data_IF_235536125346
#
_entry.id   IF_235536125346
#
_cell.length_a   1.000
_cell.length_b   1.000
_cell.length_c   1.000
_cell.angle_alpha   90.00
_cell.angle_beta   90.00
_cell.angle_gamma   90.00
#
_symmetry.space_group_name_H-M   'P 1'
#
loop_
_entity.id
_entity.type
_entity.pdbx_description
1 polymer ?
#
# COMPACT_ATOMS: atom_id res chain seq x y z
N UNK A 1 20.10 -10.40 50.58
CA UNK A 1 19.05 -9.33 49.98
C UNK A 1 19.38 -9.74 48.87
N UNK A 2 18.04 -9.83 47.89
CA UNK A 2 17.91 -9.73 46.45
C UNK A 2 18.44 -8.56 45.89
N UNK A 3 19.55 -8.23 45.43
CA UNK A 3 20.29 -7.11 45.08
C UNK A 3 19.84 -6.12 44.06
N UNK A 4 18.73 -6.91 43.37
CA UNK A 4 17.52 -6.70 42.18
C UNK A 4 16.31 -5.60 42.28
N UNK A 5 15.90 -5.72 43.30
CA UNK A 5 14.57 -4.99 43.58
C UNK A 5 14.62 -4.22 45.08
N UNK A 6 15.52 -3.58 45.30
CA UNK A 6 15.55 -2.54 46.64
C UNK A 6 15.58 -1.52 45.75
N UNK A 7 15.35 -0.80 44.78
CA UNK A 7 15.17 0.47 44.00
C UNK A 7 14.23 0.08 42.84
N UNK A 8 12.78 1.14 43.76
CA UNK A 8 11.68 1.35 42.09
C UNK A 8 12.76 1.14 40.71
N UNK A 9 13.63 2.29 40.70
CA UNK A 9 14.23 2.51 38.96
C UNK A 9 15.04 0.99 38.84
N UNK A 10 15.87 0.57 39.76
CA UNK A 10 16.70 -0.55 39.67
C UNK A 10 15.54 -1.85 39.02
N UNK A 11 14.28 -2.03 39.70
CA UNK A 11 13.35 -2.99 39.38
C UNK A 11 13.18 -2.90 38.41
N UNK A 12 12.55 -1.69 37.35
CA UNK A 12 12.44 -1.73 36.50
C UNK A 12 13.78 -1.99 34.98
N UNK A 13 15.07 -1.85 35.53
CA UNK A 13 16.20 -2.03 34.92
C UNK A 13 16.75 -3.00 34.81
N UNK A 14 15.97 -4.24 36.00
CA UNK A 14 15.84 -5.58 36.25
C UNK A 14 15.29 -6.74 35.40
N UNK A 15 13.68 -6.14 35.45
CA UNK A 15 12.83 -6.45 34.79
C UNK A 15 12.79 -6.08 33.20
N UNK A 16 13.42 -5.11 32.71
CA UNK A 16 13.53 -4.85 31.19
C UNK A 16 14.48 -5.97 31.02
N UNK A 17 15.72 -6.23 31.74
CA UNK A 17 16.79 -7.06 31.12
C UNK A 17 16.61 -8.73 31.27
N UNK A 18 15.77 -9.17 32.08
CA UNK A 18 15.23 -9.99 32.34
C UNK A 18 13.99 -10.49 30.95
N UNK A 19 13.45 -9.37 31.08
CA UNK A 19 12.63 -9.48 29.79
C UNK A 19 12.97 -9.73 28.16
N UNK A 20 14.96 -8.89 28.25
CA UNK A 20 15.25 -8.99 26.53
C UNK A 20 16.44 -10.34 26.67
N UNK A 21 16.57 -10.85 27.77
CA UNK A 21 17.68 -11.65 27.86
C UNK A 21 17.00 -13.41 28.53
N UNK A 22 15.89 -13.06 29.47
CA UNK A 22 15.58 -14.48 30.06
C UNK A 22 16.10 -15.69 30.74
N UNK A 23 17.40 -15.51 31.26
CA UNK A 23 18.54 -16.22 32.01
C UNK A 23 18.26 -16.25 33.61
N UNK A 24 17.91 -15.10 33.88
CA UNK A 24 18.02 -14.77 35.27
C UNK A 24 16.60 -15.89 36.21
N UNK A 25 16.14 -16.27 35.77
CA UNK A 25 14.78 -17.15 36.71
C UNK A 25 15.27 -17.89 37.75
N UNK A 26 16.71 -18.48 37.31
CA UNK A 26 16.98 -19.56 38.53
C UNK A 26 17.57 -18.63 39.80
N UNK A 27 18.22 -17.85 39.59
CA UNK A 27 18.87 -16.40 41.08
C UNK A 27 17.61 -15.92 41.30
N UNK A 28 16.86 -15.37 40.74
CA UNK A 28 15.47 -14.46 41.37
C UNK A 28 14.44 -15.40 41.73
N UNK A 29 14.44 -16.52 41.25
CA UNK A 29 13.11 -17.14 41.89
C UNK A 29 13.32 -18.44 42.72
N UNK A 30 14.35 -19.12 41.85
CA UNK A 30 14.77 -20.72 42.37
C UNK A 30 15.27 -20.75 43.56
N UNK A 31 16.53 -20.22 43.45
CA UNK A 31 17.51 -19.92 44.78
C UNK A 31 16.56 -19.54 45.90
N UNK A 32 15.89 -18.42 45.56
CA UNK A 32 15.29 -17.52 47.35
C UNK A 32 14.12 -18.51 47.75
N UNK A 33 13.67 -19.54 46.95
CA UNK A 33 12.59 -20.21 46.98
C UNK A 33 12.84 -21.62 47.77
N UNK A 34 13.94 -22.34 46.78
CA UNK A 34 14.72 -23.11 47.85
C UNK A 34 15.06 -22.69 49.24
N UNK A 35 16.08 -21.66 49.51
CA UNK A 35 16.05 -21.26 50.68
C UNK A 35 15.22 -20.66 51.73
N UNK A 36 13.64 -20.69 51.33
CA UNK A 36 12.68 -20.01 52.13
C UNK A 36 12.85 -18.95 52.23
N UNK A 37 13.51 -18.28 51.91
CA UNK A 37 13.59 -17.07 52.09
C UNK A 37 12.51 -15.80 50.99
N UNK A 38 11.66 -16.16 49.94
CA UNK A 38 11.45 -15.69 49.06
C UNK A 38 9.48 -15.35 50.28
N UNK A 39 9.32 -14.31 50.49
CA UNK A 39 8.37 -13.94 51.15
C UNK A 39 6.84 -14.30 49.79
N UNK A 40 5.99 -14.52 50.55
CA UNK A 40 4.65 -14.57 49.34
C UNK A 40 5.07 -15.50 48.21
N UNK A 41 5.11 -16.48 47.93
CA UNK A 41 5.79 -17.60 47.29
C UNK A 41 4.67 -17.79 46.01
N UNK A 42 3.37 -17.95 46.30
CA UNK A 42 2.18 -18.15 45.86
C UNK A 42 2.19 -17.12 44.74
N UNK A 43 2.20 -15.74 45.40
CA UNK A 43 1.87 -14.45 44.40
C UNK A 43 3.09 -14.06 43.39
N UNK A 44 4.26 -14.81 43.50
CA UNK A 44 5.33 -14.51 43.05
C UNK A 44 5.52 -15.67 41.53
N UNK A 45 4.95 -16.62 41.97
CA UNK A 45 5.04 -18.00 40.92
C UNK A 45 3.68 -16.72 39.84
N UNK A 46 2.50 -16.42 40.48
CA UNK A 46 1.18 -16.30 39.92
C UNK A 46 1.46 -14.58 39.00
N UNK A 47 2.40 -14.02 39.27
CA UNK A 47 3.31 -12.60 38.86
C UNK A 47 3.63 -13.02 37.68
N UNK A 48 4.27 -14.19 38.02
CA UNK A 48 5.71 -14.99 37.10
C UNK A 48 5.16 -15.11 35.86
N UNK A 49 4.45 -16.21 36.00
CA UNK A 49 3.45 -16.83 34.89
C UNK A 49 2.91 -15.86 34.11
N UNK A 50 2.05 -14.94 34.71
CA UNK A 50 1.78 -13.63 33.86
C UNK A 50 2.00 -13.50 33.10
N UNK A 51 3.75 -12.76 33.69
CA UNK A 51 4.63 -11.86 32.66
C UNK A 51 5.16 -13.03 31.86
N UNK A 52 5.22 -14.46 31.88
CA UNK A 52 5.86 -15.22 30.38
C UNK A 52 5.04 -15.64 29.88
N UNK A 53 3.35 -15.43 30.05
CA UNK A 53 2.52 -15.01 28.80
C UNK A 53 2.28 -14.09 28.17
N UNK A 54 2.63 -12.79 28.53
CA UNK A 54 2.34 -11.20 28.66
C UNK A 54 3.76 -11.39 27.74
N UNK A 55 4.72 -11.27 27.62
CA UNK A 55 5.93 -11.19 27.33
C UNK A 55 6.06 -11.65 25.85
N UNK A 56 6.03 -12.76 25.29
CA UNK A 56 5.85 -13.56 24.31
C UNK A 56 5.25 -12.89 23.34
N UNK A 57 3.54 -12.50 23.94
CA UNK A 57 2.22 -12.26 23.25
C UNK A 57 2.17 -11.22 23.05
N UNK A 58 2.52 -10.08 23.55
CA UNK A 58 2.22 -8.64 23.83
C UNK A 58 3.06 -7.94 23.43
N UNK A 59 4.89 -8.76 23.40
CA UNK A 59 5.82 -7.87 23.20
C UNK A 59 6.75 -7.82 22.06
N UNK A 60 6.72 -9.39 21.92
CA UNK A 60 7.51 -10.01 20.96
C UNK A 60 6.67 -9.76 19.31
N UNK A 61 5.41 -10.16 19.58
CA UNK A 61 4.32 -10.52 18.30
C UNK A 61 3.74 -9.06 18.06
N UNK A 62 3.81 -8.27 19.09
CA UNK A 62 3.26 -6.61 18.31
C UNK A 62 4.46 -5.90 17.71
N UNK A 63 5.90 -6.20 18.36
CA UNK A 63 6.98 -5.01 17.84
C UNK A 63 7.58 -5.52 16.55
N UNK A 64 7.29 -7.10 16.42
CA UNK A 64 7.51 -8.06 15.04
C UNK A 64 6.57 -7.60 14.30
N UNK A 65 5.23 -7.67 14.49
CA UNK A 65 4.07 -7.69 13.93
C UNK A 65 4.23 -5.93 13.24
N UNK A 66 4.71 -4.64 13.80
CA UNK A 66 4.43 -3.69 13.61
C UNK A 66 5.95 -3.03 13.07
N UNK A 67 7.20 -3.84 12.96
CA UNK A 67 7.76 -3.62 12.18
C UNK A 67 7.90 -4.23 11.15
N UNK A 68 7.53 -5.49 10.91
CA UNK A 68 7.31 -6.20 9.21
C UNK A 68 5.81 -5.41 8.48
N UNK A 69 4.94 -4.64 9.44
CA UNK A 69 3.95 -3.78 8.73
C UNK A 69 4.40 -2.54 7.82
N UNK A 70 5.33 -2.42 9.17
CA UNK A 70 6.38 -1.12 7.90
C UNK A 70 7.32 -0.89 7.28
N UNK A 71 8.09 -2.39 7.12
CA UNK A 71 8.89 -2.75 6.10
C UNK A 71 8.02 -2.46 5.11
N UNK A 72 7.07 -3.51 5.08
CA UNK A 72 6.38 -4.02 3.78
C UNK A 72 6.20 -2.55 2.95
N UNK A 73 5.45 -1.35 3.87
CA UNK A 73 4.98 -0.27 3.08
C UNK A 73 6.69 0.62 2.46
N UNK A 74 7.79 0.47 3.12
CA UNK A 74 8.86 0.89 2.50
C UNK A 74 8.93 0.28 1.55
N UNK A 75 9.00 -1.43 1.61
CA UNK A 75 9.98 -2.08 0.51
C UNK A 75 8.56 -1.91 -0.76
N UNK A 76 7.37 -1.72 -0.80
CA UNK A 76 6.65 -1.31 -2.22
C UNK A 76 7.06 -0.03 -2.63
N UNK A 77 7.35 0.93 -1.85
CA UNK A 77 7.97 2.41 -2.22
C UNK A 77 9.68 2.57 -2.21
N UNK A 78 10.47 1.83 -2.18
CA UNK A 78 11.99 1.81 -1.68
C UNK A 78 12.43 2.00 -3.11
N UNK A 79 12.23 1.30 -4.47
CA UNK A 79 13.04 1.86 -5.63
C UNK A 79 12.57 3.53 -5.94
N UNK A 80 11.27 3.56 -5.79
CA UNK A 80 10.77 4.84 -6.36
C UNK A 80 11.71 6.10 -5.24
N UNK A 81 11.42 5.47 -4.30
CA UNK A 81 12.04 6.44 -3.16
C UNK A 81 14.01 6.22 -3.54
N UNK A 82 14.15 5.54 -3.80
CA UNK A 82 15.49 5.81 -4.14
C UNK A 82 16.27 6.35 -5.62
N UNK A 83 15.35 6.50 -6.73
CA UNK A 83 15.59 7.17 -7.75
C UNK A 83 15.06 8.78 -7.50
N UNK A 84 14.41 8.99 -6.52
CA UNK A 84 13.59 10.09 -5.85
C UNK A 84 15.13 10.65 -5.25
N UNK A 85 15.54 10.26 -4.29
CA UNK A 85 16.41 9.84 -3.89
C UNK A 85 17.82 10.75 -4.34
N UNK A 86 18.45 9.78 -5.47
CA UNK A 86 19.28 10.09 -6.63
C UNK A 86 18.79 11.60 -7.52
N UNK A 87 17.43 11.70 -7.93
CA UNK A 87 16.84 13.06 -8.79
C UNK A 87 17.51 14.39 -7.61
N UNK A 88 16.81 13.93 -6.68
CA UNK A 88 16.68 14.71 -5.33
C UNK A 88 18.50 16.03 -5.27
N UNK A 89 19.69 14.54 -4.77
CA UNK A 89 20.92 14.69 -4.81
C UNK A 89 21.58 14.98 -6.25
N UNK A 90 20.97 15.14 -7.20
CA UNK A 90 21.79 15.45 -8.58
C UNK A 90 21.41 17.07 -8.38
N UNK A 91 19.71 17.54 -8.39
CA UNK A 91 19.56 18.64 -8.54
C UNK A 91 20.09 19.89 -7.60
N UNK A 92 20.22 18.94 -6.10
CA UNK A 92 21.24 19.78 -4.99
C UNK A 92 22.24 19.94 -5.48
N UNK A 93 23.00 19.32 -5.92
CA UNK A 93 24.31 19.85 -6.08
C UNK A 93 24.26 20.54 -7.64
N UNK A 94 23.54 19.87 -8.74
CA UNK A 94 23.83 21.53 -9.84
C UNK A 94 23.47 22.72 -9.52
N UNK A 95 22.46 23.21 -8.39
CA UNK A 95 22.25 23.85 -7.85
C UNK A 95 23.02 24.59 -7.09
N UNK A 96 24.07 23.94 -6.43
CA UNK A 96 25.82 24.73 -6.00
C UNK A 96 26.82 24.56 -7.01
N UNK A 97 26.89 24.04 -7.94
CA UNK A 97 28.02 24.18 -9.00
C UNK A 97 27.92 25.24 -9.47
N UNK A 98 29.02 25.95 -9.88
CA UNK A 98 29.05 27.17 -10.36
C UNK A 98 28.45 26.62 -12.01
N UNK A 99 28.16 28.01 -12.75
CA UNK A 99 27.98 27.34 -14.10
C UNK A 99 28.82 27.60 -14.92
N UNK A 100 30.35 28.02 -15.29
CA UNK A 100 31.07 27.14 -15.81
C UNK A 100 31.85 26.04 -16.05
N UNK A 101 31.30 24.87 -14.67
CA UNK A 101 31.49 23.48 -14.31
C UNK A 101 30.26 22.98 -15.24
N UNK A 102 29.30 23.19 -15.47
CA UNK A 102 28.03 22.77 -15.12
C UNK A 102 27.85 22.61 -16.93
N UNK A 103 28.25 23.79 -17.25
CA UNK A 103 28.37 23.67 -18.69
C UNK A 103 29.42 23.35 -19.85
N UNK A 104 30.75 22.58 -18.88
CA UNK A 104 31.77 21.92 -19.81
C UNK A 104 31.83 20.65 -19.17
N UNK A 105 30.38 20.12 -18.37
CA UNK A 105 30.42 18.15 -18.18
C UNK A 105 29.16 17.82 -18.83
N UNK A 106 28.20 18.88 -18.75
CA UNK A 106 27.21 18.79 -19.32
C UNK A 106 27.01 18.33 -21.13
N UNK A 107 26.52 17.36 -21.26
CA UNK A 107 26.02 16.60 -22.46
C UNK A 107 24.39 16.49 -22.99
N UNK A 108 24.10 16.75 -23.71
CA UNK A 108 22.31 16.82 -24.44
C UNK A 108 22.56 15.32 -24.93
N UNK A 109 23.57 14.21 -25.39
CA UNK A 109 23.74 13.20 -25.91
C UNK A 109 24.80 12.11 -25.20
N UNK A 110 23.96 11.18 -25.78
CA UNK A 110 25.03 9.75 -24.99
C UNK A 110 24.84 8.51 -26.18
N UNK A 111 25.82 8.45 -26.46
CA UNK A 111 26.57 6.89 -27.74
C UNK A 111 26.64 5.97 -26.94
N UNK A 112 25.17 5.28 -26.91
CA UNK A 112 25.82 3.61 -26.13
C UNK A 112 26.55 2.76 -27.25
N UNK A 113 27.25 1.94 -27.10
CA UNK A 113 27.82 0.85 -27.82
C UNK A 113 27.79 -0.72 -27.06
N UNK A 114 26.85 -1.22 -26.78
CA UNK A 114 26.09 -2.37 -26.16
C UNK A 114 27.10 -3.42 -26.33
N UNK A 115 27.94 -3.87 -27.60
CA UNK A 115 28.67 -4.20 -28.01
C UNK A 115 30.39 -4.23 -26.93
N UNK A 116 30.62 -2.73 -27.22
CA UNK A 116 32.07 -2.03 -26.93
C UNK A 116 31.88 -2.27 -25.72
N UNK A 117 33.11 -2.65 -24.80
CA UNK A 117 33.51 -2.35 -23.56
C UNK A 117 33.79 -1.02 -23.41
N UNK A 118 33.90 -0.39 -22.18
CA UNK A 118 34.20 1.16 -22.21
C UNK A 118 35.33 0.79 -21.75
N UNK A 119 36.51 1.07 -22.55
CA UNK A 119 37.72 0.74 -21.88
C UNK A 119 38.18 2.12 -21.47
N UNK A 120 38.63 1.94 -20.19
CA UNK A 120 38.67 3.37 -19.33
C UNK A 120 40.32 3.29 -19.37
N UNK A 121 40.75 4.68 -19.74
CA UNK A 121 42.01 5.10 -19.47
C UNK A 121 42.52 5.05 -18.41
N UNK A 122 43.75 5.31 -17.93
CA UNK A 122 44.74 5.19 -16.85
C UNK A 122 43.59 5.78 -15.35
N UNK A 123 43.15 6.92 -15.63
CA UNK A 123 42.22 7.39 -14.44
C UNK A 123 40.85 6.73 -14.27
N UNK A 124 40.00 6.35 -15.39
CA UNK A 124 39.12 5.09 -15.08
C UNK A 124 39.46 3.55 -14.45
N UNK A 125 40.91 3.17 -14.86
CA UNK A 125 41.35 2.02 -13.91
C UNK A 125 41.58 2.60 -12.76
N UNK A 126 42.22 3.79 -12.23
CA UNK A 126 42.18 3.82 -10.71
C UNK A 126 40.79 3.98 -10.01
N UNK A 127 40.08 4.63 -10.49
CA UNK A 127 38.92 4.55 -10.33
C UNK A 127 37.94 3.46 -10.13
N UNK A 128 38.00 2.58 -10.74
CA UNK A 128 37.24 1.12 -11.12
C UNK A 128 38.24 0.39 -9.46
N UNK A 129 39.40 0.35 -9.61
CA UNK A 129 40.01 0.11 -8.49
C UNK A 129 39.79 0.20 -6.97
N UNK A 130 39.13 1.69 -7.11
CA UNK A 130 38.79 2.53 -5.88
C UNK A 130 37.29 2.37 -5.86
N UNK A 131 36.84 1.72 -6.35
CA UNK A 131 35.07 1.21 -6.45
C UNK A 131 34.99 -0.28 -6.10
N UNK A 132 36.13 -0.82 -6.29
CA UNK A 132 36.49 -2.74 -6.87
C UNK A 132 36.41 -2.59 -4.58
N UNK A 133 37.67 -2.19 -3.82
CA UNK A 133 37.71 -2.01 -2.88
C UNK A 133 36.79 -1.46 -1.71
N UNK A 134 35.73 -0.49 -2.30
CA UNK A 134 34.38 -0.06 -1.38
C UNK A 134 33.35 -1.07 -1.54
N UNK A 135 33.62 -2.05 -2.66
CA UNK A 135 32.69 -2.83 -2.99
C UNK A 135 32.59 -4.43 -2.10
N UNK A 136 34.62 -4.55 -1.51
CA UNK A 136 34.33 -5.25 -0.32
C UNK A 136 34.19 -4.93 0.54
N UNK A 137 34.29 -3.72 0.87
CA UNK A 137 33.74 -3.20 2.28
C UNK A 137 32.64 -3.13 2.45
N UNK A 138 31.48 -3.22 1.98
CA UNK A 138 30.37 -2.82 1.39
C UNK A 138 29.66 -3.89 0.54
N UNK A 139 29.36 -5.37 1.45
CA UNK A 139 29.39 -6.63 0.88
C UNK A 139 27.59 -6.24 0.75
N UNK A 140 27.27 -5.13 0.53
CA UNK A 140 25.41 -5.38 0.69
C UNK A 140 25.10 -5.07 -0.93
N UNK A 141 26.12 -4.36 -1.68
CA UNK A 141 25.69 -4.51 -2.88
C UNK A 141 25.59 -5.16 -4.19
N UNK A 142 25.96 -6.54 -3.83
CA UNK A 142 25.72 -7.63 -4.88
C UNK A 142 24.75 -8.29 -4.77
N UNK A 143 23.91 -8.00 -3.27
CA UNK A 143 22.32 -8.56 -3.25
C UNK A 143 21.28 -8.28 -3.91
N UNK A 144 21.33 -6.78 -3.88
CA UNK A 144 20.36 -5.73 -4.55
C UNK A 144 20.16 -5.96 -6.08
N UNK A 145 21.39 -6.40 -6.50
CA UNK A 145 21.11 -6.55 -8.35
C UNK A 145 20.41 -7.59 -8.47
N UNK A 146 20.59 -8.62 -7.94
CA UNK A 146 19.50 -10.07 -8.22
C UNK A 146 18.50 -9.74 -7.57
N UNK A 147 18.04 -9.44 -6.07
CA UNK A 147 16.38 -8.88 -5.91
C UNK A 147 15.71 -7.94 -6.70
N UNK A 148 16.81 -7.01 -7.47
CA UNK A 148 16.36 -5.77 -7.97
C UNK A 148 15.36 -6.40 -9.81
N UNK A 149 16.42 -7.37 -10.35
CA UNK A 149 15.94 -8.32 -11.33
C UNK A 149 14.69 -9.18 -11.15
N UNK A 150 14.48 -9.40 -9.94
CA UNK A 150 13.02 -10.22 -9.10
C UNK A 150 11.91 -9.30 -9.30
N UNK A 151 12.22 -8.56 -8.70
CA UNK A 151 11.18 -7.34 -8.03
C UNK A 151 10.73 -6.54 -9.41
N UNK A 152 11.53 -6.12 -10.25
CA UNK A 152 11.33 -5.42 -11.95
C UNK A 152 10.35 -6.22 -12.31
N UNK A 153 10.30 -7.41 -12.43
CA UNK A 153 9.49 -8.66 -13.36
C UNK A 153 8.31 -8.50 -12.55
N UNK A 154 7.91 -8.42 -11.82
CA UNK A 154 7.05 -8.59 -10.82
C UNK A 154 6.42 -7.26 -10.84
N UNK A 155 6.60 -6.49 -10.75
CA UNK A 155 6.49 -4.82 -10.87
C UNK A 155 5.85 -4.52 -12.42
N UNK A 156 6.43 -5.10 -13.21
CA UNK A 156 6.15 -5.31 -14.85
C UNK A 156 4.87 -5.81 -15.41
N UNK A 157 4.96 -7.24 -14.06
CA UNK A 157 3.37 -7.71 -14.21
C UNK A 157 2.78 -7.60 -13.93
N UNK A 158 2.50 -6.90 -12.78
CA UNK A 158 1.67 -6.60 -11.50
C UNK A 158 1.10 -4.98 -12.68
N UNK A 159 2.25 -3.98 -13.73
CA UNK A 159 1.76 -2.69 -14.45
C UNK A 159 0.65 -3.95 -15.40
N UNK A 160 1.21 -4.60 -15.91
CA UNK A 160 0.02 -5.06 -17.20
C UNK A 160 -1.20 -6.56 -17.05
N UNK A 161 -0.81 -6.30 -15.52
CA UNK A 161 -2.16 -6.97 -14.63
C UNK A 161 -3.11 -5.66 -14.34
N UNK A 162 -2.83 -4.66 -14.14
CA UNK A 162 -3.81 -3.20 -13.70
C UNK A 162 -3.84 -2.53 -15.48
N UNK A 163 -3.59 -2.93 -16.49
CA UNK A 163 -3.61 -1.88 -17.75
C UNK A 163 -4.55 -3.21 -17.75
N UNK A 164 -4.54 -4.67 -18.12
CA UNK A 164 -5.78 -5.52 -18.56
C UNK A 164 -6.85 -5.25 -17.50
N UNK A 165 -7.06 -4.99 -16.70
CA UNK A 165 -8.34 -4.33 -15.55
C UNK A 165 -8.66 -3.31 -15.90
N UNK A 166 -8.11 -2.55 -16.15
CA UNK A 166 -8.46 -1.10 -17.04
C UNK A 166 -9.24 -1.47 -18.57
N UNK A 167 -8.64 -2.31 -18.99
CA UNK A 167 -9.34 -2.62 -20.70
C UNK A 167 -10.38 -3.13 -20.13
N UNK A 168 -10.47 -3.88 -19.24
CA UNK A 168 -12.10 -4.83 -19.40
C UNK A 168 -12.72 -4.15 -18.47
N UNK A 169 -12.39 -3.30 -17.31
CA UNK A 169 -13.39 -2.15 -17.26
C UNK A 169 -13.78 -1.38 -17.93
N UNK A 170 -13.18 -0.76 -19.02
CA UNK A 170 -13.74 -0.04 -19.94
C UNK A 170 -14.88 -0.95 -21.45
N UNK A 171 -14.82 -2.56 -21.38
CA UNK A 171 -15.73 -2.95 -21.93
C UNK A 171 -16.54 -3.63 -20.99
N UNK A 172 -16.72 -3.84 -20.29
CA UNK A 172 -17.57 -3.54 -18.97
C UNK A 172 -18.40 -2.57 -18.92
N UNK A 173 -18.18 -1.58 -18.93
CA UNK A 173 -18.94 -0.67 -19.34
C UNK A 173 -19.44 -0.03 -20.46
N UNK A 174 -18.88 -0.24 -21.82
CA UNK A 174 -19.33 -0.71 -22.72
C UNK A 174 -20.55 -1.42 -22.98
N UNK A 175 -20.31 -2.54 -22.43
CA UNK A 175 -21.66 -3.60 -22.61
C UNK A 175 -22.51 -3.38 -21.30
N UNK A 176 -22.41 -2.36 -20.68
CA UNK A 176 -23.97 -1.56 -19.72
C UNK A 176 -24.56 -1.18 -20.86
N UNK A 177 -23.32 0.26 -21.15
CA UNK A 177 -24.34 0.93 -21.86
C UNK A 177 -25.38 0.33 -22.92
N UNK A 178 -24.87 -0.77 -23.20
CA UNK A 178 -25.58 -1.81 -25.14
C UNK A 178 -27.06 -2.51 -24.16
N UNK A 179 -27.05 -2.82 -22.75
CA UNK A 179 -27.82 -3.68 -22.00
C UNK A 179 -29.17 -2.47 -21.92
N UNK A 180 -28.26 -1.02 -21.39
CA UNK A 180 -29.32 -0.24 -21.31
C UNK A 180 -30.38 0.07 -22.33
N UNK A 181 -29.72 0.21 -23.40
CA UNK A 181 -30.39 0.51 -24.29
C UNK A 181 -31.02 -0.61 -25.13
N UNK A 182 -30.49 -1.74 -25.04
CA UNK A 182 -31.35 -2.92 -25.31
C UNK A 182 -32.42 -3.24 -24.84
N UNK A 183 -32.16 -2.78 -23.21
CA UNK A 183 -33.64 -3.06 -22.33
C UNK A 183 -34.95 -1.41 -22.95
N UNK A 184 -33.63 -0.09 -23.17
CA UNK A 184 -34.99 0.59 -23.74
C UNK A 184 -35.82 0.55 -25.05
N UNK A 185 -35.38 -0.84 -25.84
CA UNK A 185 -35.85 -0.93 -26.72
C UNK A 185 -36.70 -2.20 -27.10
N UNK A 186 -36.38 -2.84 -26.31
CA UNK A 186 -37.41 -4.01 -25.43
C UNK A 186 -38.80 -3.39 -24.90
N UNK A 187 -38.89 -2.24 -24.07
CA UNK A 187 -39.72 -1.33 -23.02
C UNK A 187 -40.60 -0.71 -24.45
N UNK A 188 -39.83 -0.14 -25.41
CA UNK A 188 -40.58 0.55 -26.50
C UNK A 188 -41.24 -0.50 -27.64
N UNK A 189 -40.59 -1.77 -27.56
CA UNK A 189 -41.24 -2.87 -28.34
C UNK A 189 -42.50 -3.54 -27.57
N UNK A 190 -42.59 -3.52 -26.03
CA UNK A 190 -43.84 -4.25 -25.53
C UNK A 190 -45.02 -3.23 -25.38
N UNK A 191 -44.60 -1.80 -25.64
CA UNK A 191 -45.73 -0.83 -25.78
C UNK A 191 -45.81 -0.27 -26.90
N UNK A 192 -45.52 -0.79 -28.19
CA UNK A 192 -45.24 -0.75 -29.72
C UNK A 192 -46.36 -2.18 -29.96
N UNK A 193 -46.08 -2.81 -29.65
CA UNK A 193 -46.67 -4.44 -29.64
C UNK A 193 -47.99 -3.82 -28.75
N UNK A 194 -48.88 -4.01 -29.65
CA UNK A 194 -50.18 -3.72 -29.56
C UNK A 194 -50.85 -5.38 -28.58
N UNK A 195 -50.17 -5.42 -27.69
CA UNK A 195 -50.61 -6.78 -26.49
C UNK A 195 -51.99 -6.49 -26.13
N UNK A 196 -52.90 -6.05 -26.33
CA UNK A 196 -54.57 -6.10 -25.59
C UNK A 196 -53.70 -7.15 -24.85
N UNK A 197 -54.19 -6.91 -23.14
CA UNK A 197 -53.96 -7.58 -22.52
C UNK A 197 -55.41 -7.86 -22.49
N UNK A 198 -55.63 -9.55 -22.46
CA UNK A 198 -57.12 -10.01 -22.27
C UNK A 198 -57.88 -9.26 -20.69
N UNK A 199 -56.78 -9.03 -20.40
CA UNK A 199 -57.74 -8.01 -19.25
C UNK A 199 -58.26 -6.39 -19.12
N UNK A 200 -58.00 -6.19 -20.29
CA UNK A 200 -58.40 -4.60 -20.98
C UNK A 200 -59.80 -5.34 -21.48
N UNK A 201 -60.10 -6.13 -22.18
CA UNK A 201 -61.15 -6.24 -22.77
C UNK A 201 -62.83 -6.75 -21.98
N UNK A 202 -62.49 -6.82 -20.61
CA UNK A 202 -63.65 -6.68 -19.82
C UNK A 202 -63.65 -4.94 -19.02
N UNK A 203 -64.11 -4.18 -19.31
CA UNK A 203 -65.33 -3.00 -19.11
C UNK A 203 -66.04 -2.27 -19.57
N UNK A 204 -67.11 -2.39 -20.00
CA UNK A 204 -68.42 -0.78 -20.31
C UNK A 204 -69.33 -1.62 -20.37
N UNK A 205 -70.53 -1.62 -18.92
CA UNK A 205 -71.60 -1.54 -19.02
C UNK A 205 -72.77 -2.44 -18.59
N UNK A 206 -73.36 -2.78 -17.77
CA UNK A 206 -74.20 -2.01 -16.95
C UNK A 206 -74.66 -2.40 -15.50
N UNK A 207 -74.88 -1.31 -14.43
CA UNK A 207 -75.15 -1.36 -13.16
C UNK A 207 -75.28 -2.75 -12.61
N UNK A 208 -74.87 -2.47 -10.89
CA UNK A 208 -75.89 -2.80 -9.90
C UNK A 208 -74.77 -2.40 -9.03
N UNK A 209 -75.41 -1.08 -7.68
CA UNK A 209 -74.68 -0.91 -6.66
C UNK A 209 -73.78 -1.34 -5.97
N UNK A 210 -73.24 -0.50 -5.24
CA UNK A 210 -72.23 -0.31 -4.08
C UNK A 210 -72.58 -0.23 -2.93
N UNK A 211 -71.96 -0.87 -1.97
CA UNK A 211 -70.60 -0.62 -1.15
C UNK A 211 -70.35 -1.64 -0.30
N UNK A 212 -68.66 -1.71 -0.12
CA UNK A 212 -68.09 -1.34 1.07
C UNK A 212 -66.71 -1.87 1.24
N UNK A 213 -65.91 -0.85 1.07
CA UNK A 213 -64.67 -0.81 1.93
C UNK A 213 -64.40 -2.46 3.13
N UNK A 214 -62.58 -2.50 2.55
CA UNK A 214 -62.19 -3.17 3.89
C UNK A 214 -60.66 -2.76 3.10
N UNK A 215 -59.47 -2.47 3.56
CA UNK A 215 -58.28 -3.03 4.10
C UNK A 215 -57.23 -2.47 3.22
N UNK A 216 -56.53 -1.53 2.94
CA UNK A 216 -55.32 -1.70 2.97
C UNK A 216 -53.92 -2.38 3.10
N UNK A 217 -52.38 -2.62 2.26
CA UNK A 217 -51.70 -2.42 2.98
C UNK A 217 -50.51 -2.35 2.28
N UNK A 218 -49.14 -1.80 2.76
CA UNK A 218 -48.47 -0.54 1.88
C UNK A 218 -47.15 -1.81 1.49
N UNK A 219 -46.30 -1.39 0.20
CA UNK A 219 -44.52 -1.19 0.94
C UNK A 219 -44.19 -0.53 -0.48
N UNK A 220 -43.76 0.69 -0.77
CA UNK A 220 -42.76 0.79 -1.45
C UNK A 220 -41.86 1.44 -0.72
N UNK A 221 -40.94 1.54 -0.32
CA UNK A 221 -39.98 2.39 0.94
C UNK A 221 -38.73 2.01 1.15
N UNK A 222 -38.01 0.89 -0.01
CA UNK A 222 -36.78 0.25 0.43
C UNK A 222 -35.52 0.65 -0.65
N UNK A 223 -35.83 1.13 -1.55
CA UNK A 223 -35.27 1.16 -2.87
C UNK A 223 -34.46 2.26 -2.95
N UNK A 224 -35.01 3.60 -2.33
CA UNK A 224 -34.68 5.07 -2.85
C UNK A 224 -33.69 5.48 -2.12
N UNK A 225 -32.77 4.68 -0.85
CA UNK A 225 -31.94 5.17 -0.04
C UNK A 225 -30.38 4.71 -0.87
N UNK A 226 -30.28 4.03 -1.65
CA UNK A 226 -28.57 3.12 -1.94
C UNK A 226 -28.10 4.21 -3.56
N UNK A 227 -28.81 5.46 -3.90
CA UNK A 227 -28.46 5.84 -5.24
C UNK A 227 -27.94 7.30 -5.17
N UNK A 228 -28.25 7.66 -3.80
CA UNK A 228 -27.47 9.39 -3.30
C UNK A 228 -26.17 9.06 -3.20
N UNK A 229 -25.78 7.85 -1.98
CA UNK A 229 -24.69 7.86 -1.64
C UNK A 229 -23.01 7.99 -2.50
N UNK A 230 -23.14 7.26 -3.97
CA UNK A 230 -22.33 7.38 -4.58
C UNK A 230 -21.65 8.75 -5.89
N UNK A 231 -22.39 10.06 -5.57
CA UNK A 231 -23.01 10.98 -6.62
C UNK A 231 -21.73 12.07 -6.32
N UNK A 232 -20.84 12.42 -5.03
CA UNK A 232 -20.29 13.24 -5.10
C UNK A 232 -19.19 13.63 -5.04
N UNK A 233 -17.97 12.59 -5.26
CA UNK A 233 -16.88 12.68 -5.75
C UNK A 233 -16.02 12.93 -7.25
N UNK A 234 -16.70 13.34 -7.89
CA UNK A 234 -15.71 12.95 -9.52
C UNK A 234 -16.57 14.43 -10.59
N UNK A 235 -15.53 15.83 -9.64
CA UNK A 235 -15.23 16.97 -10.41
C UNK A 235 -13.43 16.84 -10.80
N UNK A 236 -13.44 17.15 -12.16
CA UNK A 236 -11.76 17.01 -12.63
C UNK A 236 -11.22 18.25 -12.40
N UNK A 237 -9.52 18.39 -12.16
CA UNK A 237 -9.24 19.38 -11.62
C UNK A 237 -9.19 20.69 -13.01
N UNK A 238 -9.34 21.65 -12.92
CA UNK A 238 -9.48 22.63 -13.94
C UNK A 238 -7.81 22.74 -14.35
N UNK A 239 -7.99 22.74 -15.68
CA UNK A 239 -6.18 23.11 -16.13
C UNK A 239 -6.23 24.76 -16.68
N UNK A 240 -5.45 25.13 -15.97
CA UNK A 240 -4.89 26.68 -16.29
C UNK A 240 -4.48 26.07 -17.47
N UNK A 241 -4.63 27.47 -18.60
CA UNK A 241 -4.39 27.67 -20.09
C UNK A 241 -2.43 27.48 -19.74
N UNK A 242 -1.71 26.64 -21.14
CA UNK A 242 -0.21 27.24 -21.50
C UNK A 242 -0.29 28.19 -22.39
N UNK A 243 0.39 29.15 -22.76
CA UNK A 243 0.74 30.09 -24.16
C UNK A 243 1.05 29.39 -24.78
N UNK A 244 1.07 30.74 -26.03
CA UNK A 244 0.96 29.49 -27.36
C UNK A 244 2.98 29.18 -27.58
N UNK A 245 2.91 28.42 -28.70
CA UNK A 245 4.26 28.04 -29.40
C UNK A 245 4.52 28.74 -30.50
N UNK A 246 5.59 29.53 -30.30
CA UNK A 246 6.35 30.52 -32.06
C UNK A 246 7.13 29.29 -32.25
N UNK A 247 7.30 29.56 -33.42
CA UNK A 247 8.82 28.23 -34.12
C UNK A 247 9.68 28.91 -34.21
N UNK A 248 10.51 28.64 -34.39
CA UNK A 248 12.23 29.18 -34.66
C UNK A 248 12.61 27.98 -34.52
N UNK A 249 12.73 27.39 -36.20
CA UNK A 249 14.23 27.54 -37.31
C UNK A 249 15.36 26.33 -36.52
N UNK A 250 15.42 25.75 -37.79
CA UNK A 250 17.28 24.42 -37.73
C UNK A 250 18.05 24.97 -37.68
N UNK A 251 19.03 24.94 -37.16
CA UNK A 251 20.26 24.66 -37.34
C UNK A 251 21.29 23.92 -36.19
#
# INVERSE_FOLDING_TARGET
ESAGFYNPFISIIHTSLAMISGWEFRDIYVEPFQRGVLPYTFLNFFFLMLFIILMPILFVNLLIGLAVGDIEMILKDAKLKRLAMQVEYHTDLEERLPSWLLSRVDKPSVTIYPNRPYAPGLIGKMLGAMKSMGTMLNSSAHLSDASEAIESRQAAANDALFEEIGKTKKRLRDVQTQLDKQYDLLRLMVQKMEIVSEADQFDEGEERESPMTLMGSPTNGFFESANSLWRQDSAPPRRRGAPPRTPSVVR
#
